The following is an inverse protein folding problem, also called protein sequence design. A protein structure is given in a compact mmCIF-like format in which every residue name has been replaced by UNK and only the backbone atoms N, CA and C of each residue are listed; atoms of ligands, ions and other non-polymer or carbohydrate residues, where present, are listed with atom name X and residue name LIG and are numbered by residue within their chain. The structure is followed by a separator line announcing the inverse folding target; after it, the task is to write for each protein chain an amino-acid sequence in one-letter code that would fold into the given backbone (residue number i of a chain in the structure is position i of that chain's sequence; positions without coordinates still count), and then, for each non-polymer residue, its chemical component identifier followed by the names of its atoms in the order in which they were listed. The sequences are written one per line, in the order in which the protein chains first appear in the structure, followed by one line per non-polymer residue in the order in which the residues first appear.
data_IF_953316422961
#
_entry.id   IF_953316422961
#
_cell.length_a   1.000
_cell.length_b   1.000
_cell.length_c   1.000
_cell.angle_alpha   90.00
_cell.angle_beta   90.00
_cell.angle_gamma   90.00
#
_symmetry.space_group_name_H-M   'P 1'
#
loop_
_entity.id
_entity.type
_entity.pdbx_description
1 polymer ?
#
# COMPACT_ATOMS: atom_id res chain seq x y z
N UNK A 1 18.45 24.45 -1.41
CA UNK A 1 17.75 24.41 -2.13
C UNK A 1 16.84 23.04 -2.68
N UNK A 2 15.68 23.09 -1.94
CA UNK A 2 15.00 22.36 -1.64
C UNK A 2 14.53 21.27 -2.98
N UNK A 3 15.12 20.14 -3.10
CA UNK A 3 15.46 19.38 -4.76
C UNK A 3 13.68 18.45 -4.07
N UNK A 4 12.69 18.72 -3.83
CA UNK A 4 11.41 18.50 -3.78
C UNK A 4 11.55 18.58 -5.52
N UNK A 5 11.06 17.45 -6.34
CA UNK A 5 9.79 17.40 -7.05
C UNK A 5 9.48 15.81 -7.40
N UNK A 6 10.43 14.86 -7.77
CA UNK A 6 9.61 14.14 -8.31
C UNK A 6 10.28 12.41 -7.86
N UNK A 7 11.75 12.86 -7.22
CA UNK A 7 12.31 12.06 -6.40
C UNK A 7 11.77 10.74 -4.90
N UNK A 8 10.99 12.01 -4.73
CA UNK A 8 10.15 11.74 -3.02
C UNK A 8 9.28 11.06 -3.81
N UNK A 9 8.58 11.20 -4.60
CA UNK A 9 7.34 10.86 -5.51
C UNK A 9 7.77 9.56 -5.98
N UNK A 10 8.52 9.32 -6.14
CA UNK A 10 8.96 8.10 -7.00
C UNK A 10 8.97 6.93 -5.99
N UNK A 11 9.93 7.08 -4.70
CA UNK A 11 10.16 6.72 -3.91
C UNK A 11 8.89 6.30 -3.53
N UNK A 12 7.92 6.93 -2.94
CA UNK A 12 6.67 6.76 -2.64
C UNK A 12 5.71 5.54 -3.42
N UNK A 13 5.62 6.23 -4.53
CA UNK A 13 5.06 4.90 -5.80
C UNK A 13 5.85 3.49 -5.80
N UNK A 14 6.89 3.34 -5.77
CA UNK A 14 7.81 2.34 -5.18
C UNK A 14 7.42 1.87 -3.78
N UNK A 15 7.21 1.91 -2.85
CA UNK A 15 7.00 1.54 -1.65
C UNK A 15 5.50 0.99 -2.16
N UNK A 16 4.49 1.96 -2.64
CA UNK A 16 2.89 1.62 -2.82
C UNK A 16 3.26 -0.08 -4.05
N UNK A 17 4.02 -0.30 -4.77
CA UNK A 17 4.11 -1.32 -5.60
C UNK A 17 4.38 -2.48 -4.91
N UNK A 18 5.38 -1.86 -3.88
CA UNK A 18 6.06 -3.20 -2.60
C UNK A 18 5.18 -3.85 -1.76
N UNK A 19 4.29 -2.78 -1.20
CA UNK A 19 3.58 -3.18 -0.31
C UNK A 19 2.41 -4.52 -0.88
N UNK A 20 1.98 -3.78 -2.25
CA UNK A 20 0.97 -4.46 -3.34
C UNK A 20 1.64 -5.75 -3.67
N UNK A 21 3.00 -6.12 -4.09
CA UNK A 21 3.97 -7.11 -4.40
C UNK A 21 3.86 -7.99 -2.87
N UNK A 22 4.24 -7.35 -1.87
CA UNK A 22 4.11 -7.90 -0.41
C UNK A 22 2.79 -9.11 0.02
N UNK A 23 1.57 -8.06 -0.03
CA UNK A 23 0.70 -8.62 0.10
C UNK A 23 0.15 -9.76 -1.04
N UNK A 24 -0.07 -9.53 -2.33
CA UNK A 24 -0.05 -10.25 -3.14
C UNK A 24 0.74 -12.13 -2.81
N UNK A 25 2.36 -11.32 -2.54
CA UNK A 25 3.15 -12.82 -1.66
C UNK A 25 2.58 -13.77 -0.44
N UNK A 26 1.88 -12.35 0.14
CA UNK A 26 1.85 -12.98 1.76
C UNK A 26 0.20 -13.77 1.56
N UNK A 27 -0.64 -13.51 0.63
CA UNK A 27 -1.93 -14.31 0.11
C UNK A 27 -1.10 -15.35 -0.85
N UNK A 28 -0.10 -15.45 -1.22
CA UNK A 28 0.33 -16.80 -2.31
C UNK A 28 0.52 -17.81 -0.93
N UNK A 29 1.33 -17.28 0.24
CA UNK A 29 2.30 -17.78 0.92
C UNK A 29 1.18 -19.07 1.84
N UNK A 30 -0.29 -18.93 1.58
CA UNK A 30 -1.13 -19.40 2.51
C UNK A 30 -1.43 -19.50 4.13
N UNK A 31 -1.17 -18.19 4.58
CA UNK A 31 -0.91 -18.36 5.99
C UNK A 31 0.87 -18.40 6.45
N UNK A 32 1.55 -18.60 5.63
CA UNK A 32 3.35 -18.94 5.70
C UNK A 32 3.56 -20.03 5.66
N UNK A 33 2.65 -21.30 5.26
CA UNK A 33 2.36 -22.38 4.47
C UNK A 33 3.79 -22.77 3.96
N UNK A 34 3.59 -22.05 2.82
CA UNK A 34 4.58 -21.62 1.47
C UNK A 34 5.43 -21.29 1.64
N UNK A 35 6.68 -21.45 2.66
CA UNK A 35 7.70 -20.65 3.74
C UNK A 35 8.40 -19.35 2.47
N UNK A 36 8.39 -19.73 1.19
CA UNK A 36 9.43 -18.75 0.71
C UNK A 36 8.42 -17.65 -0.08
N UNK A 37 7.07 -17.61 -0.51
CA UNK A 37 6.52 -16.63 -0.81
C UNK A 37 6.20 -15.87 0.69
N UNK A 38 5.90 -16.35 1.84
CA UNK A 38 6.22 -15.59 3.16
C UNK A 38 7.13 -14.78 3.46
N UNK A 39 8.41 -15.52 3.43
CA UNK A 39 9.83 -15.02 3.15
C UNK A 39 9.92 -13.82 2.24
N UNK A 40 9.21 -13.96 1.03
CA UNK A 40 9.33 -12.93 -0.41
C UNK A 40 8.70 -11.73 0.09
N UNK A 41 7.41 -12.26 1.30
CA UNK A 41 6.33 -11.02 1.24
C UNK A 41 7.10 -10.02 2.52
N UNK A 42 7.59 -10.47 3.51
CA UNK A 42 8.22 -9.92 4.32
C UNK A 42 9.45 -8.94 3.66
N UNK A 43 10.06 -9.60 3.32
CA UNK A 43 11.52 -8.97 2.40
C UNK A 43 10.97 -7.78 1.76
N UNK A 44 9.50 -7.98 0.81
CA UNK A 44 8.73 -7.02 -0.23
C UNK A 44 8.14 -5.54 1.01
N UNK A 45 7.82 -5.96 2.34
CA UNK A 45 7.14 -5.28 3.34
C UNK A 45 8.64 -4.30 3.55
N UNK A 46 9.28 -4.73 4.14
CA UNK A 46 10.93 -4.20 4.56
C UNK A 46 11.06 -3.41 3.47
N UNK A 47 11.28 -3.86 1.94
CA UNK A 47 11.82 -2.72 1.03
C UNK A 47 10.81 -1.62 1.01
N UNK A 48 9.12 -1.76 0.99
CA UNK A 48 8.49 -0.59 0.79
C UNK A 48 8.79 -0.26 1.84
N UNK A 49 8.38 -0.19 3.27
CA UNK A 49 8.97 0.90 4.47
C UNK A 49 10.01 1.53 4.09
N UNK A 50 11.40 0.78 3.47
CA UNK A 50 12.85 1.49 3.38
C UNK A 50 12.28 2.61 2.35
N UNK A 51 11.72 2.30 1.10
CA UNK A 51 11.46 3.41 0.39
C UNK A 51 10.58 4.04 0.87
N UNK A 52 9.35 4.34 1.25
CA UNK A 52 9.10 4.82 2.17
C UNK A 52 9.70 6.19 3.43
N UNK A 53 10.65 5.28 4.14
CA UNK A 53 11.41 6.33 4.29
C UNK A 53 12.64 7.41 3.90
N UNK A 54 12.13 6.81 2.45
CA UNK A 54 13.12 7.96 2.25
C UNK A 54 12.22 9.15 1.04
N UNK A 55 10.70 8.20 0.88
CA UNK A 55 9.76 9.57 0.56
C UNK A 55 9.63 10.64 1.86
N UNK A 56 9.57 10.20 2.83
CA UNK A 56 9.03 11.18 4.18
C UNK A 56 10.42 12.01 4.28
N UNK A 57 11.42 12.10 4.09
CA UNK A 57 12.54 13.27 4.02
C UNK A 57 11.84 14.15 3.06
N UNK A 58 11.33 14.32 1.96
CA UNK A 58 10.92 15.15 1.11
C UNK A 58 9.15 15.81 1.42
N UNK A 59 8.31 14.46 1.58
CA UNK A 59 6.82 14.37 1.68
C UNK A 59 6.79 14.62 3.47
N UNK A 60 5.52 15.49 3.43
CA UNK A 60 5.04 15.47 5.23
C UNK A 60 4.52 13.74 5.12
N UNK A 61 5.41 13.11 6.55
CA UNK A 61 4.66 11.93 6.89
C UNK A 61 3.24 12.12 6.88
N UNK A 62 2.27 12.60 7.19
CA UNK A 62 0.95 12.78 7.62
C UNK A 62 0.40 12.81 5.52
N UNK A 63 0.92 13.39 4.62
CA UNK A 63 0.66 13.09 3.04
C UNK A 63 0.79 11.66 2.76
N UNK A 64 2.26 11.62 3.10
CA UNK A 64 2.93 10.39 2.58
C UNK A 64 1.82 9.11 3.09
N UNK A 65 1.55 8.91 4.12
CA UNK A 65 0.72 7.82 4.90
C UNK A 65 -0.52 7.87 4.06
N UNK A 66 -1.30 9.30 4.08
CA UNK A 66 -2.52 9.04 3.44
C UNK A 66 -2.47 8.90 2.03
N UNK A 67 -1.38 9.03 1.35
CA UNK A 67 -1.03 8.76 -0.22
C UNK A 67 -0.94 6.94 -0.33
N UNK A 68 -0.04 6.45 0.70
CA UNK A 68 0.39 5.08 0.47
C UNK A 68 -0.55 4.44 1.55
N UNK A 69 -1.48 4.26 2.15
CA UNK A 69 -2.18 3.54 2.75
C UNK A 69 -3.41 3.54 1.46
N UNK A 70 -4.07 4.88 1.16
CA UNK A 70 -4.87 4.97 -0.11
C UNK A 70 -4.84 4.08 -1.42
N UNK A 71 -3.63 4.73 -2.07
CA UNK A 71 -3.18 3.76 -3.17
C UNK A 71 -3.11 2.40 -2.51
N UNK A 72 -2.81 1.88 -1.71
CA UNK A 72 -2.06 0.40 -1.10
C UNK A 72 -3.21 0.10 -0.86
N UNK A 73 -4.64 -0.14 -0.26
CA UNK A 73 -5.50 -0.53 0.09
C UNK A 73 -6.55 -0.35 -1.30
N UNK A 74 -6.46 0.74 -2.25
CA UNK A 74 -7.06 0.75 -3.47
C UNK A 74 -6.57 -0.63 -4.46
N UNK A 75 -5.03 0.11 -4.53
CA UNK A 75 -4.57 -1.69 -5.50
C UNK A 75 -4.60 -2.81 -5.15
N UNK A 76 -4.55 -3.20 -3.66
CA UNK A 76 -4.85 -4.24 -3.06
C UNK A 76 -5.59 -5.08 -2.99
N UNK A 77 -7.06 -4.16 -2.98
CA UNK A 77 -8.39 -5.05 -3.44
C UNK A 77 -8.29 -5.27 -5.10
N UNK A 78 -7.89 -4.46 -5.61
CA UNK A 78 -7.75 -3.91 -7.10
C UNK A 78 -7.14 -5.96 -7.72
N UNK A 79 -6.24 -5.96 -7.15
CA UNK A 79 -5.25 -7.53 -7.23
C UNK A 79 -5.63 -8.39 -6.24
N UNK A 80 -6.59 -8.26 -5.21
CA UNK A 80 -7.53 -9.30 -4.89
C UNK A 80 -8.57 -9.67 -5.66
N UNK A 81 -9.00 -8.93 -6.47
CA UNK A 81 -10.05 -8.91 -7.13
C UNK A 81 -9.51 -10.11 -8.72
N UNK A 82 -9.05 -9.27 -9.30
CA UNK A 82 -7.44 -9.99 -10.93
C UNK A 82 -7.33 -10.69 -10.47
N UNK A 83 -6.26 -11.23 -9.41
CA UNK A 83 -5.60 -12.52 -9.03
C UNK A 83 -6.29 -13.67 -8.16
N UNK A 84 -7.21 -13.00 -7.24
CA UNK A 84 -7.85 -14.12 -6.78
C UNK A 84 -9.50 -14.30 -6.76
N UNK A 85 -10.04 -13.82 -7.74
CA UNK A 85 -11.17 -13.74 -8.16
C UNK A 85 -11.94 -13.12 -6.55
N UNK A 86 -11.71 -12.59 -5.41
CA UNK A 86 -12.18 -12.05 -4.49
C UNK A 86 -13.00 -10.81 -4.88
N UNK A 87 -14.33 -10.94 -4.92
CA UNK A 87 -15.48 -9.85 -4.81
C UNK A 87 -16.22 -9.74 -3.98
N UNK A 88 -15.91 -7.87 -3.63
CA UNK A 88 -16.84 -7.24 -2.63
C UNK A 88 -17.79 -7.14 -2.46
N UNK A 89 -18.57 -7.68 -1.48
CA UNK A 89 -20.12 -8.11 -1.29
C UNK A 89 -20.89 -6.66 -1.26
N UNK A 90 -21.86 -6.24 -0.91
CA UNK A 90 -22.35 -5.03 -0.69
C UNK A 90 -22.39 -4.14 0.28
N UNK A 91 -21.88 -5.00 1.65
CA UNK A 91 -21.52 -4.18 2.54
C UNK A 91 -19.67 -4.12 2.78
N UNK A 92 -18.91 -4.80 1.93
CA UNK A 92 -17.67 -4.05 1.83
C UNK A 92 -17.51 -2.92 0.59
N UNK A 93 -18.09 -2.87 -0.22
CA UNK A 93 -18.43 -1.82 -0.59
C UNK A 93 -18.42 -0.26 -0.03
N UNK A 94 -19.46 -0.66 0.79
CA UNK A 94 -19.88 0.90 1.92
C UNK A 94 -18.34 0.59 2.99
N UNK A 95 -18.02 -0.21 3.31
CA UNK A 95 -16.73 -0.31 4.32
C UNK A 95 -15.90 0.42 3.31
N UNK A 96 -15.19 0.23 1.96
CA UNK A 96 -14.65 0.60 1.02
C UNK A 96 -14.51 2.63 1.37
N UNK A 97 -16.34 3.16 0.61
CA UNK A 97 -16.17 4.19 0.99
C UNK A 97 -16.08 4.74 1.70
N UNK A 98 -16.73 4.48 3.08
CA UNK A 98 -16.20 4.53 4.91
C UNK A 98 -14.59 5.00 5.08
N UNK A 99 -13.89 3.99 4.06
CA UNK A 99 -12.23 4.27 4.63
C UNK A 99 -11.78 5.73 4.11
N UNK A 100 -12.01 5.63 2.93
CA UNK A 100 -11.84 6.27 1.75
C UNK A 100 -12.39 7.69 2.20
N UNK A 101 -13.25 7.95 3.23
CA UNK A 101 -13.85 8.73 3.50
C UNK A 101 -13.09 9.22 4.57
N UNK A 102 -12.61 9.08 5.28
CA UNK A 102 -12.06 8.84 6.77
C UNK A 102 -11.00 9.23 5.82
N UNK A 103 -9.48 8.49 5.34
CA UNK A 103 -8.97 9.49 4.95
C UNK A 103 -8.36 10.61 4.40
N UNK A 104 -9.55 11.02 3.40
CA UNK A 104 -9.76 12.29 3.01
C UNK A 104 -10.21 13.19 4.07
N UNK A 105 -10.83 12.89 5.28
CA UNK A 105 -11.07 14.10 6.49
C UNK A 105 -10.12 14.43 7.14
N UNK A 106 -8.86 13.40 7.49
CA UNK A 106 -7.80 13.38 7.69
C UNK A 106 -6.71 14.37 7.23
N UNK A 107 -6.89 13.81 5.74
CA UNK A 107 -6.04 14.89 4.61
C UNK A 107 -6.50 16.36 5.00
N UNK A 108 -7.35 16.38 5.03
CA UNK A 108 -8.46 17.71 5.38
C UNK A 108 -8.26 18.20 6.75
N UNK A 109 -7.95 17.95 7.57
CA UNK A 109 -7.44 18.05 9.31
C UNK A 109 -6.07 18.62 9.02
#
# INVERSE_FOLDING_TARGET
MAQFEWVHAAWLALAIVLEIVANVFLKFSDGFRRKIFGLLSLAAVLAAFSALSQAVKGIDLSVAYALWGGFGIAATLAAGWILFGQRLNRKGWIGLVLLLAGMIMVKLA
#
